data_IF_202619348018
#
_entry.id   IF_202619348018
#
_cell.length_a   1.000
_cell.length_b   1.000
_cell.length_c   1.000
_cell.angle_alpha   90.00
_cell.angle_beta   90.00
_cell.angle_gamma   90.00
#
_symmetry.space_group_name_H-M   'P 1'
#
loop_
_entity.id
_entity.type
_entity.pdbx_description
1 polymer ?
#
# COMPACT_ATOMS: atom_id res chain seq x y z
N UNK A 1 35.22 -46.47 8.22
CA UNK A 1 34.25 -45.52 7.71
C UNK A 1 32.80 -45.35 8.23
N UNK A 2 32.41 -45.89 8.58
CA UNK A 2 30.63 -45.27 9.33
C UNK A 2 30.65 -44.76 10.30
N UNK A 3 31.88 -44.56 11.25
CA UNK A 3 32.15 -43.42 12.69
C UNK A 3 32.84 -41.88 11.73
N UNK A 4 33.04 -42.05 10.93
CA UNK A 4 33.34 -41.02 9.72
C UNK A 4 32.15 -40.10 9.50
N UNK A 5 31.39 -40.90 8.58
CA UNK A 5 30.02 -40.29 8.41
C UNK A 5 29.17 -39.64 9.08
N UNK A 6 29.01 -41.06 10.14
CA UNK A 6 28.61 -40.04 11.46
C UNK A 6 28.70 -38.56 12.12
N UNK A 7 29.70 -38.41 12.44
CA UNK A 7 30.32 -37.42 12.39
C UNK A 7 30.04 -36.00 11.32
N UNK A 8 30.23 -36.80 10.12
CA UNK A 8 30.31 -35.32 8.98
C UNK A 8 28.65 -34.90 9.08
N UNK A 9 27.92 -36.31 9.15
CA UNK A 9 26.44 -35.44 8.90
C UNK A 9 25.89 -35.13 10.77
N UNK A 10 26.65 -35.34 11.73
CA UNK A 10 26.15 -34.30 12.76
C UNK A 10 26.41 -33.03 12.75
N UNK A 11 27.86 -32.90 12.24
CA UNK A 11 28.44 -31.36 11.73
C UNK A 11 27.50 -30.40 10.97
N UNK A 12 26.92 -31.16 9.66
CA UNK A 12 26.21 -30.56 8.66
C UNK A 12 24.65 -30.21 9.33
N UNK A 13 24.00 -31.18 10.29
CA UNK A 13 23.19 -30.71 10.87
C UNK A 13 23.16 -29.88 11.94
N UNK A 14 24.36 -29.42 12.62
CA UNK A 14 24.75 -28.08 13.85
C UNK A 14 24.80 -27.16 13.00
N UNK A 15 25.27 -27.04 11.63
CA UNK A 15 25.39 -25.72 10.75
C UNK A 15 24.40 -25.50 10.40
N UNK A 16 22.97 -26.12 10.29
CA UNK A 16 21.72 -25.64 9.46
C UNK A 16 20.74 -25.04 10.45
N UNK A 17 20.93 -25.31 12.16
CA UNK A 17 20.33 -24.67 13.04
C UNK A 17 20.57 -23.21 13.11
N UNK A 18 21.83 -22.82 12.94
CA UNK A 18 22.16 -21.55 13.30
C UNK A 18 21.68 -20.05 12.08
N UNK A 19 20.97 -20.51 11.46
CA UNK A 19 20.53 -19.37 10.61
C UNK A 19 18.67 -19.14 10.62
N UNK A 20 18.06 -18.80 11.70
CA UNK A 20 16.90 -17.33 11.78
C UNK A 20 16.46 -17.38 13.16
N UNK A 21 17.73 -16.35 13.86
CA UNK A 21 17.17 -15.28 14.64
C UNK A 21 17.53 -14.11 14.37
N UNK A 22 17.09 -13.33 13.37
CA UNK A 22 16.98 -12.17 13.37
C UNK A 22 16.08 -11.53 14.02
N UNK A 23 16.83 -10.81 15.13
CA UNK A 23 16.12 -9.62 16.25
C UNK A 23 14.76 -8.54 15.12
N UNK A 24 14.13 -8.90 15.46
CA UNK A 24 13.11 -8.06 15.04
C UNK A 24 13.27 -6.52 15.64
N UNK A 25 14.09 -5.73 15.03
CA UNK A 25 14.45 -4.37 15.10
C UNK A 25 13.94 -3.68 14.86
N UNK A 26 12.99 -2.97 15.65
CA UNK A 26 11.94 -1.72 14.98
C UNK A 26 12.87 -0.91 14.16
N UNK A 27 12.35 -0.93 12.90
CA UNK A 27 12.92 -0.24 11.89
C UNK A 27 13.02 1.53 12.68
N UNK A 28 14.02 2.28 12.59
CA UNK A 28 14.47 3.44 12.84
C UNK A 28 13.38 3.89 11.54
N UNK A 29 12.41 4.77 11.78
CA UNK A 29 11.72 6.21 11.36
C UNK A 29 12.72 6.55 10.25
N UNK A 30 13.88 6.10 9.35
CA UNK A 30 14.67 6.93 8.45
C UNK A 30 13.89 8.08 8.09
N UNK A 31 14.03 9.43 8.18
CA UNK A 31 13.79 10.61 7.75
C UNK A 31 13.87 10.50 6.37
N UNK A 32 13.18 10.37 5.56
CA UNK A 32 13.22 9.85 3.67
C UNK A 32 14.31 10.34 3.38
N UNK A 33 15.76 10.03 3.00
CA UNK A 33 16.38 10.34 1.61
C UNK A 33 15.90 11.34 0.79
N UNK A 34 15.59 12.65 0.79
CA UNK A 34 15.37 14.05 0.19
C UNK A 34 16.29 13.34 -0.88
N UNK A 35 16.67 12.06 -1.31
CA UNK A 35 17.01 11.79 -3.11
C UNK A 35 15.79 11.99 -4.06
N UNK A 36 16.10 13.40 -4.37
CA UNK A 36 15.23 13.96 -5.58
C UNK A 36 14.54 12.84 -6.53
N UNK A 37 13.27 12.18 -6.03
CA UNK A 37 12.32 11.13 -6.73
C UNK A 37 11.41 11.77 -7.70
N UNK A 38 12.28 11.14 -8.26
CA UNK A 38 11.69 11.56 -9.88
C UNK A 38 10.04 11.97 -10.05
N UNK A 39 8.99 13.15 -10.20
CA UNK A 39 7.98 12.88 -10.26
C UNK A 39 7.32 11.77 -10.99
N UNK A 40 6.33 11.32 -10.11
CA UNK A 40 5.35 10.27 -10.56
C UNK A 40 4.35 10.53 -10.83
N UNK A 41 3.73 9.64 -11.85
CA UNK A 41 2.30 9.92 -11.95
C UNK A 41 1.33 9.33 -11.34
N UNK A 42 0.42 9.54 -10.21
CA UNK A 42 -0.58 9.21 -9.66
C UNK A 42 -1.71 9.10 -10.02
N UNK A 43 -2.89 7.86 -10.18
CA UNK A 43 -4.18 7.74 -10.60
C UNK A 43 -4.90 7.77 -9.73
N UNK A 44 -5.79 8.89 -9.40
CA UNK A 44 -6.94 8.89 -8.14
C UNK A 44 -8.10 8.83 -8.42
N UNK A 45 -8.96 7.74 -7.92
CA UNK A 45 -10.51 7.53 -8.02
C UNK A 45 -11.11 7.76 -6.92
N UNK A 46 -12.36 8.53 -6.70
CA UNK A 46 -13.11 9.37 -6.08
C UNK A 46 -14.47 9.03 -6.18
N UNK A 47 -15.47 9.08 -5.14
CA UNK A 47 -16.62 9.01 -5.30
C UNK A 47 -17.41 10.74 -4.73
N UNK A 48 -18.52 10.77 -5.76
CA UNK A 48 -19.28 12.06 -5.66
C UNK A 48 -19.27 12.01 -4.09
N UNK A 49 -19.46 13.10 -3.34
CA UNK A 49 -20.16 13.35 -2.33
C UNK A 49 -19.19 13.58 -1.12
N UNK A 50 -19.38 13.84 0.10
CA UNK A 50 -18.12 13.59 1.22
C UNK A 50 -16.59 12.61 1.56
N UNK A 51 -16.83 11.43 0.72
CA UNK A 51 -16.06 10.35 0.32
C UNK A 51 -14.88 11.09 0.06
N UNK A 52 -14.89 12.32 -1.56
CA UNK A 52 -13.62 12.87 -1.74
C UNK A 52 -13.76 14.15 -1.40
N UNK A 53 -14.48 14.85 -0.04
CA UNK A 53 -14.22 15.91 0.32
C UNK A 53 -12.94 16.27 0.57
N UNK A 54 -12.44 15.43 1.09
CA UNK A 54 -11.19 15.23 1.99
C UNK A 54 -10.07 15.30 1.30
N UNK A 55 -10.16 14.73 -0.34
CA UNK A 55 -9.48 14.90 -1.41
C UNK A 55 -9.37 16.49 -2.07
N UNK A 56 -10.54 17.59 -2.10
CA UNK A 56 -10.65 18.89 -2.93
C UNK A 56 -9.15 19.63 -3.32
N UNK A 57 -8.89 19.37 -2.05
CA UNK A 57 -7.08 20.35 -2.19
C UNK A 57 -6.37 19.99 -3.06
N UNK A 58 -6.08 18.44 -2.49
CA UNK A 58 -5.07 17.53 -3.67
C UNK A 58 -5.66 17.44 -5.13
N UNK A 59 -7.18 17.71 -5.15
CA UNK A 59 -7.65 17.95 -7.08
C UNK A 59 -7.58 18.98 -7.81
N UNK A 60 -7.59 20.20 -6.84
CA UNK A 60 -6.98 21.88 -7.01
C UNK A 60 -5.59 21.77 -7.09
N UNK A 61 -4.96 21.49 -6.31
CA UNK A 61 -3.49 21.26 -6.77
C UNK A 61 -2.78 20.74 -7.81
N UNK A 62 -3.66 19.52 -7.73
CA UNK A 62 -2.81 18.87 -9.39
C UNK A 62 -3.83 19.19 -10.71
N UNK A 63 -4.88 19.81 -10.54
CA UNK A 63 -5.55 20.80 -11.70
C UNK A 63 -4.61 22.17 -12.16
N UNK A 64 -3.83 22.91 -11.02
CA UNK A 64 -2.94 23.83 -11.05
C UNK A 64 -1.49 23.35 -11.03
N UNK A 65 -1.28 21.70 -10.83
CA UNK A 65 0.51 21.11 -11.44
C UNK A 65 1.58 22.21 -10.16
N UNK A 66 0.55 22.39 -8.42
CA UNK A 66 1.27 22.52 -7.85
C UNK A 66 1.61 21.15 -6.90
N UNK A 67 1.38 20.12 -7.05
CA UNK A 67 1.89 18.77 -6.39
C UNK A 67 3.44 18.41 -7.02
N UNK A 68 4.02 17.67 -5.92
CA UNK A 68 5.29 17.64 -5.98
C UNK A 68 5.44 15.50 -7.37
N UNK A 69 4.70 15.41 -7.30
CA UNK A 69 3.86 14.74 -8.19
C UNK A 69 2.70 14.89 -9.08
N UNK A 70 2.70 14.19 -10.60
CA UNK A 70 1.61 14.53 -11.44
C UNK A 70 0.78 13.81 -10.81
N UNK A 71 -0.41 14.12 -10.75
CA UNK A 71 -1.82 13.26 -10.35
C UNK A 71 -2.95 13.75 -11.54
N UNK A 72 -3.72 12.23 -11.19
CA UNK A 72 -4.55 12.72 -12.04
C UNK A 72 -5.90 11.92 -11.30
N UNK A 73 -7.25 12.12 -12.35
CA UNK A 73 -7.84 11.91 -11.04
C UNK A 73 -9.57 12.02 -11.60
N UNK A 74 -10.64 10.67 -11.29
CA UNK A 74 -11.78 10.46 -11.73
C UNK A 74 -12.58 10.66 -10.74
N UNK A 75 -13.40 10.95 -10.66
CA UNK A 75 -14.94 11.12 -10.12
C UNK A 75 -15.87 10.38 -10.82
N UNK A 76 -16.60 9.21 -9.93
CA UNK A 76 -17.74 8.57 -10.21
C UNK A 76 -18.83 8.34 -9.68
N UNK A 77 -19.89 8.06 -9.86
CA UNK A 77 -21.31 8.45 -8.43
C UNK A 77 -21.30 6.93 -8.18
N UNK A 78 -20.10 6.24 -8.34
CA UNK A 78 -20.32 5.12 -7.38
C UNK A 78 -19.36 3.58 -7.53
N UNK A 79 -18.75 3.34 -6.32
CA UNK A 79 -17.62 2.64 -5.80
C UNK A 79 -17.60 1.45 -6.86
N UNK A 80 -18.80 0.68 -7.23
CA UNK A 80 -18.44 -0.08 -8.86
C UNK A 80 -17.98 0.16 -10.17
N UNK A 81 -18.12 1.54 -10.15
CA UNK A 81 -17.35 1.87 -11.53
C UNK A 81 -16.02 2.16 -10.94
N UNK A 82 -15.51 2.16 -10.09
CA UNK A 82 -13.80 2.33 -10.06
C UNK A 82 -13.83 1.05 -9.38
N UNK A 83 -13.91 0.40 -8.47
CA UNK A 83 -13.30 -0.50 -7.60
C UNK A 83 -12.38 -1.74 -9.15
N UNK A 84 -12.98 -2.06 -9.56
CA UNK A 84 -12.39 -2.43 -11.28
C UNK A 84 -11.20 -1.96 -11.62
N UNK A 85 -11.70 -0.99 -11.61
CA UNK A 85 -10.09 0.31 -11.78
C UNK A 85 -8.94 -0.19 -10.95
N UNK A 86 -9.12 -0.45 -9.97
CA UNK A 86 -8.65 -0.32 -8.90
C UNK A 86 -7.54 -1.73 -8.88
N UNK A 87 -8.32 -2.65 -8.59
CA UNK A 87 -7.90 -4.36 -9.11
C UNK A 87 -7.38 -4.54 -10.06
N UNK A 88 -7.49 -3.87 -11.29
CA UNK A 88 -6.68 -3.92 -12.76
C UNK A 88 -5.53 -3.49 -12.54
N UNK A 89 -5.14 -2.18 -11.83
CA UNK A 89 -3.83 -1.80 -11.50
C UNK A 89 -3.67 -0.54 -12.78
N UNK A 90 -5.34 0.49 -12.94
CA UNK A 90 -5.67 1.54 -13.71
C UNK A 90 -6.03 2.67 -12.42
N UNK A 91 -5.88 2.50 -11.57
CA UNK A 91 -5.96 3.54 -10.34
C UNK A 91 -5.16 2.96 -9.25
N UNK A 92 -4.55 4.02 -8.51
CA UNK A 92 -3.64 3.53 -7.62
C UNK A 92 -3.90 4.04 -6.31
N UNK A 93 -5.00 4.86 -6.22
CA UNK A 93 -5.53 5.45 -4.91
C UNK A 93 -7.10 5.44 -5.06
N UNK A 94 -8.05 4.89 -4.00
CA UNK A 94 -9.46 5.57 -4.17
C UNK A 94 -9.98 5.75 -3.04
N UNK A 95 -10.80 6.60 -2.88
CA UNK A 95 -11.20 6.44 -1.79
C UNK A 95 -12.93 6.34 -2.03
N UNK A 96 -12.92 5.37 -0.92
CA UNK A 96 -14.60 4.78 -0.43
C UNK A 96 -14.56 4.82 0.66
N UNK A 97 -15.73 4.44 1.44
CA UNK A 97 -16.11 4.26 2.52
C UNK A 97 -15.79 3.21 2.71
N UNK A 98 -15.73 2.89 4.14
CA UNK A 98 -15.00 1.96 5.11
C UNK A 98 -15.17 0.42 4.85
N UNK A 99 -16.92 0.64 5.22
CA UNK A 99 -17.33 -0.84 4.51
C UNK A 99 -16.73 -0.98 3.47
N UNK A 100 -16.87 -0.71 2.01
CA UNK A 100 -16.20 -0.82 1.04
C UNK A 100 -14.84 -1.37 1.07
N UNK A 101 -14.20 -0.54 1.88
CA UNK A 101 -12.61 -1.13 1.91
C UNK A 101 -12.50 -2.20 2.47
N UNK A 102 -13.22 -2.48 3.46
CA UNK A 102 -13.45 -3.82 3.79
C UNK A 102 -13.45 -5.08 2.92
N UNK A 103 -14.75 -4.91 2.03
CA UNK A 103 -15.04 -5.85 1.16
C UNK A 103 -13.49 -5.68 -0.13
N UNK A 104 -13.21 -4.51 -0.26
CA UNK A 104 -11.67 -4.89 -1.16
C UNK A 104 -10.73 -5.54 -0.75
N UNK A 105 -10.57 -5.13 0.70
CA UNK A 105 -9.06 -5.49 1.31
C UNK A 105 -9.92 -7.57 1.31
N UNK A 106 -10.48 -7.91 1.71
CA UNK A 106 -11.33 -9.21 2.11
C UNK A 106 -11.13 -10.07 0.50
N UNK A 107 -11.52 -9.53 -0.94
CA UNK A 107 -11.74 -9.93 -2.06
C UNK A 107 -10.28 -9.88 -2.75
N UNK A 108 -9.48 -9.01 -2.30
CA UNK A 108 -8.27 -9.18 -2.32
C UNK A 108 -7.02 -9.94 -2.10
N UNK A 109 -7.63 -10.34 -1.19
CA UNK A 109 -6.74 -11.38 -0.43
C UNK A 109 -5.03 -10.36 0.56
N UNK A 110 -5.84 -9.45 0.79
CA UNK A 110 -4.50 -8.24 1.03
C UNK A 110 -3.94 -7.37 0.24
N UNK A 111 -4.57 -7.21 -0.91
CA UNK A 111 -4.21 -6.80 -2.23
C UNK A 111 -4.01 -5.30 -2.06
N UNK A 112 -5.07 -4.92 -1.37
CA UNK A 112 -5.32 -3.31 -1.00
C UNK A 112 -4.78 -3.09 0.07
N UNK A 113 -4.25 -1.74 0.41
CA UNK A 113 -3.48 -1.08 1.90
C UNK A 113 -4.74 -0.04 1.85
N UNK A 114 -5.05 0.12 3.02
CA UNK A 114 -5.67 1.32 3.91
C UNK A 114 -4.27 2.19 4.29
N UNK A 115 -4.48 3.54 3.18
CA UNK A 115 -3.40 4.49 3.67
C UNK A 115 -3.42 5.94 4.51
N UNK A 116 -4.86 5.69 4.59
CA UNK A 116 -5.60 7.00 5.29
C UNK A 116 -7.11 6.85 5.77
N UNK A 117 -7.35 7.09 6.96
CA UNK A 117 -9.17 7.54 7.02
C UNK A 117 -9.45 8.94 6.81
N UNK A 118 -10.38 9.43 6.19
CA UNK A 118 -9.99 10.95 5.51
C UNK A 118 -11.45 11.88 6.60
N UNK A 119 -12.40 10.35 7.16
CA UNK A 119 -13.44 11.14 7.66
C UNK A 119 -13.60 10.18 9.51
N UNK A 120 -13.68 10.66 10.26
CA UNK A 120 -13.46 9.78 11.51
C UNK A 120 -14.96 9.82 12.18
N UNK A 121 -15.97 9.26 10.94
CA UNK A 121 -17.23 9.09 11.16
C UNK A 121 -18.18 10.85 10.61
N UNK A 122 -19.07 9.36 10.04
CA UNK A 122 -20.78 10.97 9.44
C UNK A 122 -21.42 10.30 11.19
N UNK A 123 -22.41 11.29 10.88
CA UNK A 123 -23.33 11.61 11.95
C UNK A 123 -24.67 11.15 11.08
#
# INVERSE_FOLDING_TARGET
MKRIITLVLALILALTLCACVTPKTPMPIEDGDKSAAQPVTVRLGGLKGPTSMGMVKLFDDADNGLGQNAYTYTIAASANELTPQLVQGELDVLAVPANVAAILYNQTEGGVVLMAAGTLGVL
#
